data_IF_660020562308
#
_entry.id   IF_660020562308
#
_cell.length_a   1.000
_cell.length_b   1.000
_cell.length_c   1.000
_cell.angle_alpha   90.00
_cell.angle_beta   90.00
_cell.angle_gamma   90.00
#
_symmetry.space_group_name_H-M   'P 1'
#
loop_
_entity.id
_entity.type
_entity.pdbx_description
1 polymer ?
#
# COMPACT_ATOMS: atom_id res chain seq x y z
N UNK A 1 -3.47 -8.89 -7.66
CA UNK A 1 -3.52 -10.49 -6.94
C UNK A 1 -1.98 -11.61 -7.60
N UNK A 2 -1.26 -11.48 -7.34
CA UNK A 2 -0.16 -12.75 -7.76
C UNK A 2 -0.07 -13.52 -6.63
N UNK A 3 0.90 -14.58 -6.98
CA UNK A 3 1.63 -15.82 -5.94
C UNK A 3 1.84 -15.38 -4.77
N UNK A 4 2.54 -14.44 -4.67
CA UNK A 4 3.08 -14.16 -2.81
C UNK A 4 2.36 -12.17 -3.01
N UNK A 5 1.88 -11.80 -3.85
CA UNK A 5 1.41 -10.33 -3.84
C UNK A 5 2.55 -9.09 -3.88
N UNK A 6 3.96 -9.95 -3.36
CA UNK A 6 5.20 -9.22 -3.17
C UNK A 6 5.66 -8.13 -5.04
N UNK A 7 5.83 -9.38 -5.86
CA UNK A 7 6.09 -8.63 -6.70
C UNK A 7 5.45 -8.17 -7.56
N UNK A 8 3.72 -7.70 -6.97
CA UNK A 8 2.93 -6.54 -7.52
C UNK A 8 3.24 -5.19 -6.95
N UNK A 9 3.36 -5.70 -5.82
CA UNK A 9 3.56 -4.42 -4.61
C UNK A 9 5.01 -3.69 -5.59
N UNK A 10 5.55 -4.27 -5.33
CA UNK A 10 7.31 -4.14 -5.76
C UNK A 10 7.37 -3.04 -6.92
N UNK A 11 6.57 -3.57 -7.74
CA UNK A 11 6.35 -3.04 -9.60
C UNK A 11 5.52 -1.73 -9.36
N UNK A 12 4.46 -1.83 -8.69
CA UNK A 12 3.37 -0.92 -8.50
C UNK A 12 4.09 0.36 -7.77
N UNK A 13 4.95 -0.07 -6.91
CA UNK A 13 5.54 1.24 -6.10
C UNK A 13 6.80 1.77 -7.17
N UNK A 14 6.98 1.43 -8.28
CA UNK A 14 7.85 2.13 -8.96
C UNK A 14 7.38 2.88 -9.95
N UNK A 15 5.89 2.89 -9.52
CA UNK A 15 5.37 4.42 -10.59
C UNK A 15 5.01 5.52 -9.50
N UNK A 16 5.43 6.65 -9.83
CA UNK A 16 5.57 7.85 -8.68
C UNK A 16 4.16 8.16 -8.45
N UNK A 17 4.29 8.60 -7.07
CA UNK A 17 3.07 8.78 -6.44
C UNK A 17 2.64 7.82 -5.86
N UNK A 18 2.57 6.63 -6.28
CA UNK A 18 1.94 4.98 -5.81
C UNK A 18 2.79 4.54 -4.86
N UNK A 19 1.97 4.14 -3.73
CA UNK A 19 2.42 3.31 -2.48
C UNK A 19 0.89 2.19 -2.56
N UNK A 20 2.37 0.72 -2.36
CA UNK A 20 1.30 -0.26 -2.83
C UNK A 20 2.21 -0.77 -1.36
N UNK A 21 1.39 -1.86 -1.01
CA UNK A 21 1.33 -2.12 0.36
C UNK A 21 0.64 -3.87 0.02
N UNK A 22 1.69 -5.12 0.30
CA UNK A 22 1.53 -6.85 0.83
C UNK A 22 0.39 -6.86 1.95
N UNK A 23 -0.39 -7.26 1.78
CA UNK A 23 -0.91 -7.38 3.19
C UNK A 23 -1.88 -8.07 2.75
N UNK A 24 -1.60 -9.71 4.16
CA UNK A 24 -2.17 -10.99 4.12
C UNK A 24 -3.05 -10.97 5.59
N UNK A 25 -2.91 -9.99 6.49
CA UNK A 25 -4.55 -9.52 7.32
C UNK A 25 -5.10 -8.62 7.35
N UNK A 26 -6.23 -8.79 8.23
CA UNK A 26 -7.14 -7.44 8.02
C UNK A 26 -6.11 -6.60 8.85
N UNK A 27 -6.11 -6.57 9.94
CA UNK A 27 -5.34 -5.26 10.67
C UNK A 27 -4.08 -4.34 9.99
N UNK A 28 -3.56 -5.32 8.89
CA UNK A 28 -2.18 -4.73 8.09
C UNK A 28 -2.76 -4.03 6.91
N UNK A 29 -4.21 -4.55 6.48
CA UNK A 29 -4.98 -3.66 5.15
C UNK A 29 -5.53 -2.38 6.02
N UNK A 30 -6.19 -2.54 6.98
CA UNK A 30 -6.88 -1.02 7.77
C UNK A 30 -5.33 -0.01 7.68
N UNK A 31 -4.40 -0.93 8.41
CA UNK A 31 -2.72 0.24 8.72
C UNK A 31 -2.23 0.82 7.24
N UNK A 32 -2.85 -0.10 6.40
CA UNK A 32 -2.14 0.19 5.23
C UNK A 32 -2.91 1.64 4.65
N UNK A 33 -3.80 1.61 4.55
CA UNK A 33 -4.80 2.66 4.03
C UNK A 33 -4.78 3.61 5.01
N UNK A 34 -5.43 3.63 7.18
CA UNK A 34 -5.29 4.58 7.69
C UNK A 34 -4.09 5.00 8.20
N UNK A 35 -3.03 4.31 8.16
CA UNK A 35 -1.96 4.74 8.57
C UNK A 35 -0.81 5.16 7.48
N UNK A 36 -0.86 4.57 6.18
CA UNK A 36 0.21 4.97 5.09
C UNK A 36 -0.42 5.62 3.81
N UNK A 37 -1.80 5.85 3.77
CA UNK A 37 -2.70 6.54 2.72
C UNK A 37 -2.19 5.13 1.49
N UNK A 38 -2.40 4.15 1.48
CA UNK A 38 -1.33 3.12 0.46
C UNK A 38 -2.75 2.98 -0.80
N UNK A 39 -2.66 3.85 -1.85
CA UNK A 39 -3.56 3.34 -2.66
C UNK A 39 -3.76 1.53 -2.94
N UNK A 40 -2.76 1.17 -3.14
CA UNK A 40 -2.80 -0.10 -3.55
C UNK A 40 -2.69 -1.31 -2.34
N UNK A 41 -3.58 -2.33 -2.59
CA UNK A 41 -2.68 -3.46 -1.56
C UNK A 41 -2.97 -4.72 -2.39
N UNK A 42 -1.83 -5.49 -2.22
CA UNK A 42 -1.37 -7.03 -3.13
C UNK A 42 -1.77 -8.22 -1.93
N UNK A 43 -1.98 -8.96 -2.45
CA UNK A 43 -2.43 -10.40 -1.73
C UNK A 43 -1.61 -11.12 -2.51
N UNK A 44 -0.96 -12.50 -1.67
CA UNK A 44 -0.45 -13.82 -2.60
C UNK A 44 -2.05 -14.70 -2.56
N UNK A 45 -1.97 -14.97 -3.40
CA UNK A 45 -2.85 -16.56 -3.96
C UNK A 45 -2.51 -17.45 -3.25
N UNK A 46 -0.94 -17.63 -3.13
CA UNK A 46 -0.49 -19.12 -2.25
C UNK A 46 -0.49 -18.76 -0.82
N UNK A 47 -0.88 -17.57 -0.54
CA UNK A 47 -0.27 -17.43 0.84
C UNK A 47 -1.72 -17.43 1.60
N UNK A 48 -2.67 -16.74 0.98
CA UNK A 48 -4.06 -16.41 1.39
C UNK A 48 -5.13 -17.48 1.32
N UNK A 49 -6.33 -17.92 1.59
CA UNK A 49 -7.14 -18.46 1.52
C UNK A 49 -8.46 -17.31 1.21
N UNK A 50 -9.64 -18.51 -0.01
CA UNK A 50 -10.30 -16.93 -0.18
C UNK A 50 -11.10 -16.46 0.93
N UNK A 51 -11.55 -16.98 2.20
CA UNK A 51 -12.42 -16.36 3.24
C UNK A 51 -11.34 -15.18 3.92
N UNK A 52 -9.89 -15.41 3.96
CA UNK A 52 -9.24 -14.57 4.13
C UNK A 52 -9.20 -13.59 3.35
N UNK A 53 -8.87 -13.92 2.10
CA UNK A 53 -8.49 -12.62 1.35
C UNK A 53 -10.01 -12.19 1.06
N UNK A 54 -11.16 -12.06 1.17
CA UNK A 54 -12.52 -11.69 1.36
C UNK A 54 -11.97 -10.39 2.67
N UNK A 55 -12.00 -10.97 3.33
CA UNK A 55 -12.01 -10.52 5.09
C UNK A 55 -10.90 -8.98 4.72
N UNK A 56 -9.85 -9.47 3.81
CA UNK A 56 -8.82 -8.33 4.10
C UNK A 56 -9.11 -7.14 3.09
N UNK A 57 -10.46 -7.58 1.73
CA UNK A 57 -10.19 -7.12 0.67
C UNK A 57 -11.83 -5.99 1.62
N UNK A 58 -12.36 -6.27 2.52
CA UNK A 58 -13.85 -5.86 3.14
C UNK A 58 -12.72 -4.41 3.88
N UNK A 59 -12.12 -5.01 4.83
CA UNK A 59 -11.32 -4.10 5.92
C UNK A 59 -10.44 -3.11 5.19
N UNK A 60 -10.08 -3.34 3.88
CA UNK A 60 -9.58 -1.92 3.12
C UNK A 60 -10.41 -1.60 2.64
N UNK A 61 -11.54 -1.28 2.17
CA UNK A 61 -12.62 -0.74 1.41
C UNK A 61 -13.33 -0.01 2.39
N UNK A 62 -13.23 -0.43 3.94
CA UNK A 62 -14.39 0.36 4.53
C UNK A 62 -13.27 0.93 5.74
N UNK A 63 -11.65 1.11 5.21
CA UNK A 63 -10.96 2.18 5.70
C UNK A 63 -10.52 3.22 4.98
N UNK A 64 -10.70 4.35 5.72
CA UNK A 64 -10.36 5.58 5.27
C UNK A 64 -9.27 6.42 5.57
N UNK A 65 -8.21 7.00 4.85
CA UNK A 65 -7.44 7.71 5.13
C UNK A 65 -7.67 9.19 5.77
N UNK A 66 -7.65 9.94 7.01
CA UNK A 66 -8.13 10.56 7.44
C UNK A 66 -6.48 11.77 7.43
N UNK A 67 -6.57 13.47 7.14
CA UNK A 67 -5.66 14.02 6.83
C UNK A 67 -5.29 14.66 8.76
N UNK A 68 -4.61 15.28 9.23
CA UNK A 68 -4.25 15.63 10.20
C UNK A 68 -4.02 14.87 11.70
N UNK A 69 -3.71 13.12 11.25
CA UNK A 69 -3.62 12.38 11.93
C UNK A 69 -2.28 12.15 12.77
N UNK A 70 -2.31 11.76 13.27
CA UNK A 70 -0.59 11.56 13.85
C UNK A 70 0.31 10.91 12.57
N UNK A 71 0.12 10.17 11.53
CA UNK A 71 0.41 9.50 10.28
C UNK A 71 0.41 10.11 9.82
N UNK A 72 0.55 11.00 9.54
CA UNK A 72 0.46 12.27 8.11
C UNK A 72 2.10 12.98 7.88
N UNK A 73 2.52 13.02 8.97
CA UNK A 73 4.08 13.42 8.79
C UNK A 73 5.08 12.28 8.14
N UNK A 74 4.28 11.03 8.36
CA UNK A 74 5.16 9.94 8.05
C UNK A 74 4.89 9.34 6.27
N UNK A 75 3.13 9.95 6.40
CA UNK A 75 2.97 9.79 4.75
C UNK A 75 3.82 10.88 3.74
N UNK A 76 3.72 12.15 4.37
CA UNK A 76 4.33 13.46 3.91
C UNK A 76 5.93 12.76 3.80
N UNK A 77 6.36 12.24 4.47
CA UNK A 77 7.70 11.79 3.99
C UNK A 77 8.37 10.78 3.37
N UNK A 78 6.94 9.58 2.79
CA UNK A 78 7.49 9.18 2.00
C UNK A 78 6.73 9.77 0.53
N UNK A 79 6.15 10.59 0.73
CA UNK A 79 5.86 11.52 -0.60
C UNK A 79 6.94 12.54 -0.79
N UNK A 80 8.00 12.63 -0.10
CA UNK A 80 8.89 13.57 -0.22
C UNK A 80 9.89 12.79 -1.01
N UNK A 81 10.11 11.39 -0.12
CA UNK A 81 11.35 10.26 -0.72
C UNK A 81 11.15 9.86 -2.40
N UNK A 82 9.49 9.59 -2.27
CA UNK A 82 9.20 9.64 -4.08
C UNK A 82 9.35 10.13 -4.61
N UNK A 83 8.90 11.83 -4.59
CA UNK A 83 9.60 12.94 -5.32
C UNK A 83 10.94 13.04 -5.77
N UNK A 84 11.51 13.05 -4.77
CA UNK A 84 12.99 13.46 -4.50
C UNK A 84 13.66 12.28 -5.51
N UNK A 85 13.42 11.46 -5.30
CA UNK A 85 14.60 10.22 -5.93
C UNK A 85 13.88 9.53 -7.36
N UNK A 86 12.20 9.76 -7.55
CA UNK A 86 11.57 9.33 -8.83
C UNK A 86 12.05 10.78 -10.09
N UNK A 87 11.81 11.88 -9.45
CA UNK A 87 12.54 12.33 -10.59
C UNK A 87 13.96 12.65 -10.58
N UNK A 88 14.65 12.57 -9.93
CA UNK A 88 16.15 12.61 -9.93
C UNK A 88 16.26 11.47 -11.46
N UNK A 89 15.50 10.38 -10.90
CA UNK A 89 16.07 9.04 -11.86
C UNK A 89 15.34 9.07 -13.02
N UNK A 90 14.04 10.06 -12.97
CA UNK A 90 13.46 10.66 -14.63
C UNK A 90 14.65 11.59 -15.37
N UNK A 91 15.29 12.14 -14.67
CA UNK A 91 16.37 12.88 -14.91
C UNK A 91 17.62 12.53 -15.85
N UNK A 92 17.59 11.43 -15.55
CA UNK A 92 19.22 10.75 -16.03
C UNK A 92 18.62 10.29 -17.53
#
# INVERSE_FOLDING_TARGET
MCGTGLGMAMTACKIPGIRAATCHDPYSAERARKSNNAQIITMGALVVGEELAKSVLETWLQAEYIEGTRSEPKVNRMIEIDAKYMTQRHAE
#
